data_IF_620550507440
#
_entry.id   IF_620550507440
#
_cell.length_a   1.000
_cell.length_b   1.000
_cell.length_c   1.000
_cell.angle_alpha   90.00
_cell.angle_beta   90.00
_cell.angle_gamma   90.00
#
_symmetry.space_group_name_H-M   'P 1'
#
loop_
_entity.id
_entity.type
_entity.pdbx_description
1 polymer ?
#
# COMPACT_ATOMS: atom_id res chain seq x y z
N UNK A 1 -23.52 8.76 8.82
CA UNK A 1 -23.53 7.48 9.41
C UNK A 1 -24.56 7.08 10.48
N UNK A 2 -25.26 6.11 9.92
CA UNK A 2 -26.16 5.13 11.13
C UNK A 2 -25.00 4.38 12.10
N UNK A 3 -25.39 4.60 13.11
CA UNK A 3 -24.59 4.28 14.24
C UNK A 3 -24.84 2.29 14.44
N UNK A 4 -25.55 2.00 13.43
CA UNK A 4 -25.65 0.64 13.63
C UNK A 4 -24.56 0.21 12.12
N UNK A 5 -24.89 1.19 11.30
CA UNK A 5 -23.53 0.96 9.99
C UNK A 5 -22.09 0.99 10.61
N UNK A 6 -21.77 1.78 11.68
CA UNK A 6 -20.32 2.29 12.14
C UNK A 6 -20.28 1.14 12.54
N UNK A 7 -20.79 0.23 13.44
CA UNK A 7 -20.99 -0.92 14.26
C UNK A 7 -20.63 -2.64 13.66
N UNK A 8 -20.70 -2.15 12.28
CA UNK A 8 -20.77 -3.13 11.43
C UNK A 8 -19.66 -3.54 10.71
N UNK A 9 -19.06 -1.63 10.05
CA UNK A 9 -17.78 -1.75 9.64
C UNK A 9 -16.51 -1.57 10.45
N UNK A 10 -17.08 -1.32 11.50
CA UNK A 10 -16.12 -1.75 12.53
C UNK A 10 -15.71 -3.49 12.61
N UNK A 11 -16.90 -4.00 12.81
CA UNK A 11 -16.85 -5.36 13.20
C UNK A 11 -16.00 -5.94 11.86
N UNK A 12 -16.21 -5.78 10.78
CA UNK A 12 -15.78 -6.61 9.16
C UNK A 12 -14.04 -6.29 9.58
N UNK A 13 -14.04 -4.65 10.06
CA UNK A 13 -12.37 -4.62 9.78
C UNK A 13 -11.93 -5.10 10.72
N UNK A 14 -12.08 -5.72 11.59
CA UNK A 14 -11.49 -6.36 13.03
C UNK A 14 -10.86 -8.37 12.27
N UNK A 15 -12.49 -8.52 11.78
CA UNK A 15 -12.53 -9.85 10.88
C UNK A 15 -11.35 -9.80 9.82
N UNK A 16 -10.95 -9.03 9.05
CA UNK A 16 -10.28 -8.82 7.97
C UNK A 16 -8.71 -8.72 8.34
N UNK A 17 -8.72 -8.26 9.83
CA UNK A 17 -7.49 -7.59 10.16
C UNK A 17 -7.28 -9.57 10.86
N UNK A 18 -7.54 -10.12 11.60
CA UNK A 18 -8.16 -11.42 12.27
C UNK A 18 -7.51 -12.22 10.57
N UNK A 19 -8.06 -12.37 9.76
CA UNK A 19 -8.10 -13.44 8.42
C UNK A 19 -6.28 -13.26 8.24
N UNK A 20 -6.12 -12.38 8.03
CA UNK A 20 -4.70 -11.84 7.78
C UNK A 20 -3.56 -11.95 8.72
N UNK A 21 -4.21 -12.22 9.91
CA UNK A 21 -3.25 -13.12 10.84
C UNK A 21 -2.87 -14.37 11.22
N UNK A 22 -4.42 -14.79 10.55
CA UNK A 22 -4.90 -16.49 10.15
C UNK A 22 -3.99 -16.98 9.10
N UNK A 23 -3.62 -15.84 8.12
CA UNK A 23 -2.62 -16.45 6.85
C UNK A 23 -3.98 -16.75 5.65
N UNK A 24 -4.93 -16.17 5.84
CA UNK A 24 -6.26 -16.38 4.64
C UNK A 24 -5.95 -15.53 3.59
N UNK A 25 -5.08 -14.51 3.81
CA UNK A 25 -4.84 -13.97 2.05
C UNK A 25 -3.33 -12.86 1.93
N UNK A 26 -2.70 -12.50 1.17
CA UNK A 26 -1.78 -11.90 1.33
C UNK A 26 -1.56 -10.71 1.69
N UNK A 27 -0.37 -9.54 2.04
CA UNK A 27 -0.53 -8.22 2.41
C UNK A 27 -1.07 -7.38 1.60
N UNK A 28 -0.77 -7.81 0.44
CA UNK A 28 -1.63 -6.78 -0.75
C UNK A 28 -3.20 -6.90 -1.20
N UNK A 29 -3.66 -7.96 -1.03
CA UNK A 29 -5.15 -8.27 -0.40
C UNK A 29 -5.61 -7.55 0.91
N UNK A 30 -5.26 -7.81 1.65
CA UNK A 30 -5.04 -7.22 3.22
C UNK A 30 -5.70 -5.37 3.22
N UNK A 31 -4.74 -5.01 2.14
CA UNK A 31 -4.54 -3.52 2.06
C UNK A 31 -5.14 -2.91 0.84
N UNK A 32 -6.05 -3.59 0.01
CA UNK A 32 -6.79 -3.68 -0.86
C UNK A 32 -8.32 -3.65 0.14
N UNK A 33 -8.29 -4.96 0.61
CA UNK A 33 -9.64 -4.71 1.79
C UNK A 33 -9.91 -3.81 2.64
N UNK A 34 -8.82 -3.70 3.20
CA UNK A 34 -8.57 -2.41 4.33
C UNK A 34 -9.18 -0.87 3.69
N UNK A 35 -8.56 -0.09 2.44
CA UNK A 35 -9.12 0.33 1.89
C UNK A 35 -10.30 0.41 1.32
N UNK A 36 -11.23 -0.32 1.14
CA UNK A 36 -12.24 -0.34 0.43
C UNK A 36 -13.66 -0.27 1.47
N UNK A 37 -13.21 -0.88 2.69
CA UNK A 37 -13.87 -0.86 3.84
C UNK A 37 -14.17 0.88 4.64
N UNK A 38 -12.41 1.73 4.56
CA UNK A 38 -12.37 2.73 4.79
C UNK A 38 -13.24 3.54 3.70
N UNK A 39 -13.20 3.87 2.65
CA UNK A 39 -14.21 4.13 1.55
C UNK A 39 -15.01 4.62 2.07
N UNK A 40 -16.04 3.51 2.27
CA UNK A 40 -17.48 3.03 2.83
C UNK A 40 -17.46 4.05 4.18
N UNK A 41 -16.90 4.39 4.73
CA UNK A 41 -16.65 5.29 6.20
C UNK A 41 -16.14 6.83 5.35
N UNK A 42 -15.50 7.03 4.41
CA UNK A 42 -15.29 8.61 4.07
C UNK A 42 -16.06 9.39 3.22
N UNK A 43 -16.98 8.38 2.14
CA UNK A 43 -18.37 8.75 1.38
C UNK A 43 -19.46 9.23 2.13
N UNK A 44 -19.29 9.02 3.61
CA UNK A 44 -20.64 9.92 4.52
C UNK A 44 -19.95 11.24 4.89
N UNK A 45 -18.34 10.85 5.00
CA UNK A 45 -17.98 12.09 6.22
C UNK A 45 -17.49 13.92 5.13
N UNK A 46 -17.44 13.16 3.77
CA UNK A 46 -17.74 14.64 2.79
C UNK A 46 -18.89 15.64 2.88
N UNK A 47 -20.35 14.74 2.96
CA UNK A 47 -21.62 15.53 3.27
C UNK A 47 -21.59 15.84 4.55
N UNK A 48 -20.94 15.69 5.60
CA UNK A 48 -21.02 16.12 6.64
C UNK A 48 -20.53 17.31 6.77
N UNK A 49 -18.92 17.81 6.51
CA UNK A 49 -18.05 18.86 5.79
C UNK A 49 -18.93 20.24 5.13
N UNK A 50 -19.88 19.73 4.36
CA UNK A 50 -20.24 20.59 3.58
C UNK A 50 -21.70 21.12 4.95
N UNK A 51 -21.84 20.87 5.71
CA UNK A 51 -22.93 21.21 6.38
C UNK A 51 -22.57 22.68 7.44
N UNK A 52 -21.37 22.48 7.82
CA UNK A 52 -20.05 23.56 8.85
C UNK A 52 -20.55 24.74 8.49
N UNK A 53 -20.89 25.77 8.60
CA UNK A 53 -20.41 27.25 8.56
C UNK A 53 -19.11 27.67 8.24
N UNK A 54 -18.16 28.19 7.83
CA UNK A 54 -16.71 28.37 7.68
C UNK A 54 -16.37 29.24 8.32
N UNK A 55 -16.55 28.60 9.85
CA UNK A 55 -15.75 29.37 11.11
C UNK A 55 -14.28 28.99 10.45
N UNK A 56 -13.61 30.55 10.45
CA UNK A 56 -12.21 30.72 9.81
C UNK A 56 -11.66 30.53 11.10
N UNK A 57 -10.72 29.69 11.02
CA UNK A 57 -9.21 29.37 11.87
C UNK A 57 -8.64 28.29 11.22
N UNK A 58 -7.36 28.73 10.66
CA UNK A 58 -6.24 27.53 10.62
C UNK A 58 -6.12 27.15 8.90
N UNK A 59 -5.64 27.87 8.31
CA UNK A 59 -4.73 27.44 7.14
C UNK A 59 -3.69 26.58 7.66
N UNK A 60 -3.46 25.79 6.89
CA UNK A 60 -2.22 24.70 6.84
C UNK A 60 -2.26 24.73 5.60
N UNK A 61 -1.14 25.17 4.33
CA UNK A 61 -1.51 24.91 2.85
C UNK A 61 -1.49 23.87 2.60
N UNK A 62 -2.16 23.57 1.87
CA UNK A 62 -2.76 22.69 0.61
C UNK A 62 -1.19 22.26 0.08
N UNK A 63 -0.61 21.18 0.76
CA UNK A 63 0.49 20.59 -0.15
C UNK A 63 0.59 20.16 -1.40
N UNK A 64 1.37 21.02 -2.21
CA UNK A 64 1.06 20.75 -4.06
C UNK A 64 1.59 19.73 -3.92
N UNK A 65 0.65 18.75 -4.21
CA UNK A 65 0.89 17.42 -4.88
C UNK A 65 1.93 16.95 -5.44
N UNK A 66 2.87 16.50 -4.77
CA UNK A 66 4.48 15.85 -5.39
C UNK A 66 4.40 15.43 -6.02
N UNK A 67 4.73 14.92 -7.90
CA UNK A 67 4.52 14.04 -8.95
C UNK A 67 5.21 13.43 -8.21
N UNK A 68 4.69 12.00 -7.81
CA UNK A 68 5.22 10.90 -6.97
C UNK A 68 6.40 10.25 -8.35
N UNK A 69 7.42 10.79 -8.23
CA UNK A 69 8.87 10.33 -9.28
C UNK A 69 8.93 9.08 -9.83
N UNK A 70 8.50 8.48 -10.64
CA UNK A 70 8.53 6.71 -10.63
C UNK A 70 9.63 6.76 -9.69
N UNK A 71 9.65 5.53 -8.71
CA UNK A 71 10.86 4.71 -8.20
C UNK A 71 11.85 4.17 -9.52
N UNK A 72 12.95 4.44 -9.96
CA UNK A 72 13.08 3.89 -10.50
C UNK A 72 13.78 2.43 -9.89
N UNK A 73 13.11 1.37 -10.50
CA UNK A 73 13.56 -0.28 -10.04
C UNK A 73 15.29 -0.44 -10.61
N UNK A 74 15.61 -0.71 -9.81
CA UNK A 74 17.14 -1.30 -10.51
C UNK A 74 17.11 -2.87 -10.12
N UNK A 75 16.50 -3.60 -9.28
CA UNK A 75 16.34 -4.78 -9.15
C UNK A 75 16.61 -5.59 -10.97
N UNK A 76 16.07 -5.08 -11.83
CA UNK A 76 16.45 -6.31 -12.69
C UNK A 76 17.87 -6.48 -13.00
N UNK A 77 17.90 -4.65 -13.15
CA UNK A 77 19.53 -4.54 -13.57
C UNK A 77 20.58 -5.57 -12.42
N UNK A 78 20.54 -5.29 -11.18
CA UNK A 78 21.30 -6.03 -10.47
C UNK A 78 21.53 -7.67 -10.51
N UNK A 79 19.92 -8.08 -10.93
CA UNK A 79 19.62 -9.65 -11.17
C UNK A 79 20.78 -9.69 -11.99
N UNK A 80 20.88 -8.63 -13.30
CA UNK A 80 21.96 -9.09 -14.80
C UNK A 80 23.27 -9.65 -14.12
N UNK A 81 23.53 -8.28 -13.56
CA UNK A 81 24.85 -8.07 -12.97
C UNK A 81 24.88 -9.04 -12.16
N UNK A 82 24.28 -9.67 -11.49
CA UNK A 82 24.86 -11.16 -10.46
C UNK A 82 24.88 -12.33 -11.54
N UNK A 83 24.13 -12.43 -12.16
CA UNK A 83 24.16 -13.72 -13.46
C UNK A 83 25.55 -13.74 -14.22
N UNK A 84 25.72 -12.39 -14.79
CA UNK A 84 27.04 -12.57 -15.53
C UNK A 84 28.32 -12.54 -14.89
N UNK A 85 28.40 -12.12 -13.41
CA UNK A 85 29.31 -13.05 -12.39
C UNK A 85 29.28 -14.15 -12.40
N UNK A 86 28.62 -14.59 -12.09
CA UNK A 86 28.02 -16.21 -11.99
C UNK A 86 29.04 -17.21 -13.06
N UNK A 87 27.90 -16.89 -14.41
CA UNK A 87 28.62 -17.74 -14.99
C UNK A 87 30.19 -17.25 -15.52
N UNK A 88 30.58 -15.95 -15.49
CA UNK A 88 32.39 -15.38 -15.53
C UNK A 88 32.99 -16.99 -14.45
N UNK A 89 32.70 -16.70 -13.19
CA UNK A 89 33.03 -17.24 -12.04
C UNK A 89 33.15 -19.16 -12.38
N UNK A 90 32.14 -19.73 -13.24
CA UNK A 90 31.59 -20.80 -13.93
C UNK A 90 32.73 -21.05 -14.37
N UNK A 91 32.85 -19.92 -15.42
CA UNK A 91 33.64 -20.56 -16.77
C UNK A 91 34.85 -20.71 -16.46
N UNK A 92 35.38 -19.48 -15.41
CA UNK A 92 36.53 -19.34 -15.34
C UNK A 92 36.98 -20.81 -14.18
N UNK A 93 36.27 -21.54 -13.37
CA UNK A 93 36.74 -22.36 -12.90
C UNK A 93 36.17 -23.93 -13.58
N UNK A 94 35.51 -24.00 -14.92
CA UNK A 94 35.54 -25.28 -16.12
C UNK A 94 37.35 -24.98 -16.38
N UNK A 95 37.51 -23.43 -16.77
CA UNK A 95 38.74 -23.41 -17.87
C UNK A 95 39.92 -23.70 -16.49
N UNK A 96 40.04 -23.37 -15.52
CA UNK A 96 40.91 -23.66 -14.60
C UNK A 96 41.39 -25.20 -14.17
N UNK A 97 40.45 -26.05 -14.64
CA UNK A 97 40.11 -27.34 -14.43
C UNK A 97 40.35 -28.20 -15.96
N UNK A 98 40.39 -27.34 -16.72
CA UNK A 98 41.24 -28.48 -18.24
C UNK A 98 42.20 -28.05 -18.32
#
# INVERSE_FOLDING_TARGET
MTPEKEKQLAAEMRLVARQYCDGAFNKIEYRRRRRDIMKQCIDQDMDTLLQRPPSAEEATPEQPLKPVAPKRDWTPYLMVGLTLVVLGVMGFLLMSMV
#
